data_IF_071477048517
#
_entry.id   IF_071477048517
#
_cell.length_a   1.000
_cell.length_b   1.000
_cell.length_c   1.000
_cell.angle_alpha   90.00
_cell.angle_beta   90.00
_cell.angle_gamma   90.00
#
_symmetry.space_group_name_H-M   'P 1'
#
loop_
_entity.id
_entity.type
_entity.pdbx_description
1 polymer ?
#
# COMPACT_ATOMS: atom_id res chain seq x y z
N UNK A 1 -6.88 -30.78 -88.33
CA UNK A 1 -6.54 -31.57 -87.16
C UNK A 1 -6.87 -32.23 -87.06
N UNK A 2 -7.10 -33.57 -87.75
CA UNK A 2 -5.75 -34.56 -87.70
C UNK A 2 -4.69 -34.50 -86.94
N UNK A 3 -4.62 -35.81 -86.19
CA UNK A 3 -4.73 -36.90 -86.75
C UNK A 3 -4.31 -38.14 -85.60
N UNK A 4 -4.73 -39.32 -85.33
CA UNK A 4 -4.05 -40.36 -84.58
C UNK A 4 -2.94 -40.91 -85.02
N UNK A 5 -1.76 -40.79 -84.83
CA UNK A 5 -0.51 -41.13 -85.02
C UNK A 5 -0.18 -41.88 -83.85
N UNK A 6 -0.42 -42.90 -84.00
CA UNK A 6 0.45 -44.27 -83.62
C UNK A 6 1.90 -44.75 -84.09
N UNK A 7 3.07 -44.14 -84.19
CA UNK A 7 4.28 -44.81 -84.56
C UNK A 7 5.58 -44.55 -84.29
N UNK A 8 6.51 -45.05 -83.16
CA UNK A 8 7.20 -46.46 -83.72
C UNK A 8 8.07 -46.08 -84.38
N UNK A 9 9.47 -46.81 -84.18
CA UNK A 9 10.55 -47.15 -84.84
C UNK A 9 11.44 -47.93 -83.59
N UNK A 10 11.72 -48.81 -83.04
CA UNK A 10 12.31 -50.42 -83.63
C UNK A 10 13.55 -50.24 -83.24
N UNK A 11 14.09 -51.88 -82.91
CA UNK A 11 13.46 -52.66 -83.64
C UNK A 11 12.75 -53.49 -82.54
N UNK A 12 11.71 -54.46 -82.76
CA UNK A 12 11.85 -55.70 -82.53
C UNK A 12 11.94 -56.24 -80.66
N UNK A 13 10.65 -56.68 -80.43
CA UNK A 13 10.34 -57.51 -79.80
C UNK A 13 9.37 -56.88 -77.75
N UNK A 14 8.98 -56.62 -78.07
CA UNK A 14 7.50 -56.46 -77.11
C UNK A 14 7.93 -56.03 -74.84
N UNK A 15 8.23 -55.45 -74.76
CA UNK A 15 7.68 -55.50 -73.01
C UNK A 15 6.90 -53.94 -72.96
N UNK A 16 5.61 -54.22 -72.20
CA UNK A 16 4.92 -53.25 -71.47
C UNK A 16 3.21 -53.80 -71.15
N UNK A 17 3.22 -54.30 -70.59
CA UNK A 17 1.33 -55.06 -70.16
C UNK A 17 1.03 -53.63 -69.33
N UNK A 18 0.17 -53.41 -70.10
CA UNK A 18 -0.99 -52.86 -69.44
C UNK A 18 -1.90 -54.22 -68.36
N UNK A 19 -1.41 -54.46 -67.38
CA UNK A 19 -1.81 -55.79 -66.39
C UNK A 19 -2.75 -54.87 -65.93
N UNK A 20 -4.28 -55.59 -66.29
CA UNK A 20 -5.47 -55.34 -64.89
C UNK A 20 -5.21 -55.92 -64.05
N UNK A 21 -5.56 -54.93 -62.56
CA UNK A 21 -5.42 -55.03 -61.77
C UNK A 21 -7.00 -56.18 -61.28
N UNK A 22 -6.08 -57.53 -60.89
CA UNK A 22 -7.39 -58.45 -60.29
C UNK A 22 -6.50 -59.06 -59.02
N UNK A 23 -6.83 -58.29 -58.02
CA UNK A 23 -7.47 -58.80 -56.64
C UNK A 23 -6.88 -60.12 -56.00
N UNK A 24 -6.17 -60.34 -55.43
CA UNK A 24 -5.72 -61.88 -54.29
C UNK A 24 -5.96 -61.48 -53.27
N UNK A 25 -6.13 -61.54 -52.13
CA UNK A 25 -6.28 -61.56 -50.83
C UNK A 25 -5.32 -62.90 -49.93
N UNK A 26 -3.89 -61.79 -49.30
CA UNK A 26 -2.98 -62.77 -48.65
C UNK A 26 -2.93 -62.03 -47.11
N UNK A 27 -4.39 -61.69 -46.51
CA UNK A 27 -4.45 -62.36 -45.10
C UNK A 27 -4.29 -63.30 -44.19
N UNK A 28 -3.03 -64.20 -44.38
CA UNK A 28 -2.32 -65.02 -43.54
C UNK A 28 -1.41 -65.72 -44.02
N UNK A 29 -0.07 -65.39 -42.82
CA UNK A 29 1.12 -66.38 -42.57
C UNK A 29 1.92 -64.80 -42.25
N UNK A 30 2.20 -64.38 -41.24
CA UNK A 30 2.81 -63.85 -40.46
C UNK A 30 2.49 -63.68 -38.83
N UNK A 31 2.94 -63.97 -37.80
CA UNK A 31 2.60 -63.76 -36.54
C UNK A 31 3.30 -62.19 -35.97
N UNK A 32 2.63 -61.59 -35.72
CA UNK A 32 3.43 -60.26 -35.03
C UNK A 32 4.32 -60.46 -34.40
N UNK A 33 5.60 -59.98 -34.43
CA UNK A 33 6.85 -60.03 -33.36
C UNK A 33 6.13 -59.41 -32.43
N UNK A 34 6.71 -59.81 -31.22
CA UNK A 34 6.29 -58.70 -30.09
C UNK A 34 7.73 -57.78 -30.10
N UNK A 35 7.45 -56.73 -30.82
CA UNK A 35 8.45 -55.35 -30.25
C UNK A 35 8.25 -54.67 -29.11
N UNK A 36 8.74 -55.39 -27.70
CA UNK A 36 8.53 -54.28 -26.66
C UNK A 36 9.62 -53.33 -26.69
N UNK A 37 8.91 -52.19 -27.30
CA UNK A 37 9.73 -51.09 -27.17
C UNK A 37 10.05 -50.82 -25.59
N UNK A 38 11.30 -50.75 -25.36
CA UNK A 38 12.26 -50.15 -24.96
C UNK A 38 11.86 -48.65 -24.15
N UNK A 39 10.95 -48.93 -23.17
CA UNK A 39 10.82 -47.96 -22.27
C UNK A 39 11.49 -47.10 -21.75
N UNK A 40 12.13 -46.42 -22.24
CA UNK A 40 13.37 -45.52 -21.84
C UNK A 40 12.54 -44.33 -20.75
N UNK A 41 12.23 -44.64 -19.76
CA UNK A 41 11.97 -44.45 -18.41
C UNK A 41 12.64 -42.89 -18.21
N UNK A 42 12.73 -42.02 -18.55
CA UNK A 42 12.64 -40.46 -18.44
C UNK A 42 12.18 -40.40 -16.77
N UNK A 43 13.10 -40.77 -16.37
CA UNK A 43 13.17 -40.30 -14.48
C UNK A 43 13.38 -38.59 -14.62
N UNK A 44 13.62 -38.33 -15.89
CA UNK A 44 13.67 -36.95 -15.84
C UNK A 44 13.12 -36.02 -16.89
N UNK A 45 12.22 -36.71 -16.92
CA UNK A 45 10.98 -35.93 -18.22
C UNK A 45 10.95 -34.49 -16.94
N UNK A 46 11.21 -33.63 -17.72
CA UNK A 46 10.87 -32.07 -17.16
C UNK A 46 9.67 -32.34 -16.75
N UNK A 47 8.47 -32.32 -16.01
CA UNK A 47 7.05 -32.23 -16.49
C UNK A 47 6.45 -31.58 -17.04
N UNK A 48 5.89 -32.14 -17.95
CA UNK A 48 5.06 -31.19 -19.12
C UNK A 48 4.42 -29.85 -18.28
N UNK A 49 5.51 -28.35 -18.57
CA UNK A 49 4.71 -27.02 -17.91
C UNK A 49 3.66 -27.25 -18.59
N UNK A 50 2.28 -27.14 -18.00
CA UNK A 50 1.17 -26.84 -19.07
C UNK A 50 1.61 -25.46 -20.19
N UNK A 51 2.45 -25.24 -21.39
CA UNK A 51 2.51 -24.63 -21.96
C UNK A 51 1.49 -23.99 -22.81
N UNK A 52 -0.04 -24.44 -22.59
CA UNK A 52 -0.89 -23.63 -22.78
C UNK A 52 -0.75 -22.39 -21.96
N UNK A 53 -0.55 -21.18 -22.62
CA UNK A 53 -0.98 -19.67 -22.50
C UNK A 53 -2.31 -19.86 -21.86
N UNK A 54 -1.82 -19.68 -20.89
CA UNK A 54 -3.07 -19.69 -19.70
C UNK A 54 -3.73 -18.20 -19.85
N UNK A 55 -4.10 -17.69 -21.21
CA UNK A 55 -4.08 -16.38 -22.00
C UNK A 55 -4.65 -16.43 -23.35
N UNK A 56 -5.86 -17.68 -23.21
CA UNK A 56 -6.92 -17.12 -24.07
C UNK A 56 -8.26 -17.37 -23.35
N UNK A 57 -8.54 -16.75 -22.04
CA UNK A 57 -9.80 -16.83 -21.60
C UNK A 57 -10.09 -15.02 -21.02
N UNK A 58 -10.84 -14.26 -21.31
CA UNK A 58 -11.01 -12.92 -20.58
C UNK A 58 -10.99 -13.16 -19.29
N UNK A 59 -10.58 -13.68 -18.64
CA UNK A 59 -11.13 -14.31 -17.41
C UNK A 59 -10.22 -12.30 -16.40
N UNK A 60 -11.33 -11.97 -15.78
CA UNK A 60 -10.91 -10.61 -15.11
C UNK A 60 -11.36 -11.34 -13.70
N UNK A 61 -10.78 -10.48 -12.76
CA UNK A 61 -10.83 -10.91 -11.28
C UNK A 61 -11.45 -9.60 -11.03
N UNK A 62 -12.18 -9.36 -9.45
CA UNK A 62 -12.59 -8.27 -8.94
C UNK A 62 -11.87 -8.31 -7.71
N UNK A 63 -11.47 -7.20 -7.87
CA UNK A 63 -10.30 -6.95 -6.61
C UNK A 63 -11.13 -6.59 -5.60
N UNK A 64 -10.74 -7.15 -4.34
CA UNK A 64 -11.48 -6.70 -3.28
C UNK A 64 -10.35 -5.28 -2.43
N UNK A 65 -10.67 -4.60 -1.67
CA UNK A 65 -9.83 -3.89 -1.04
C UNK A 65 -8.91 -4.11 -0.26
N UNK A 66 -8.97 -5.26 0.76
CA UNK A 66 -7.76 -5.09 1.42
C UNK A 66 -7.33 -7.04 1.10
N UNK A 67 -7.35 -7.43 0.32
CA UNK A 67 -6.75 -8.78 -0.50
C UNK A 67 -5.25 -8.59 -0.54
N UNK A 68 -4.34 -9.26 -0.44
CA UNK A 68 -2.64 -9.32 -0.49
C UNK A 68 -2.37 -9.50 -1.86
N UNK A 69 -3.23 -10.51 -2.52
CA UNK A 69 -2.85 -10.92 -3.55
C UNK A 69 -3.75 -10.23 -4.77
N UNK A 70 -3.23 -10.15 -6.31
CA UNK A 70 -3.55 -9.56 -7.38
C UNK A 70 -3.64 -8.24 -7.40
N UNK A 71 -4.23 -7.89 -8.67
CA UNK A 71 -3.58 -6.51 -9.49
C UNK A 71 -4.88 -5.49 -9.19
N UNK A 72 -4.54 -4.23 -8.95
CA UNK A 72 -5.43 -3.06 -9.04
C UNK A 72 -5.07 -2.19 -10.03
N UNK A 73 -6.40 -1.66 -10.84
CA UNK A 73 -6.22 -0.90 -12.07
C UNK A 73 -6.36 0.88 -11.51
N UNK A 74 -5.58 1.56 -11.84
CA UNK A 74 -5.31 2.91 -11.81
C UNK A 74 -6.67 3.60 -10.98
N UNK A 75 -8.32 3.16 -11.31
CA UNK A 75 -9.29 4.22 -10.85
C UNK A 75 -9.59 3.04 -10.06
N UNK A 76 -9.07 2.45 -9.46
CA UNK A 76 -9.41 1.66 -8.24
C UNK A 76 -8.36 2.18 -6.86
N UNK A 77 -7.61 2.04 -7.80
CA UNK A 77 -6.17 2.53 -6.74
C UNK A 77 -6.94 4.19 -6.06
N UNK A 78 -7.19 5.00 -6.83
CA UNK A 78 -7.51 6.37 -6.58
C UNK A 78 -8.45 6.27 -5.47
N UNK A 79 -9.57 5.29 -6.07
CA UNK A 79 -10.71 5.36 -5.20
C UNK A 79 -10.15 5.27 -3.74
N UNK A 80 -10.02 4.00 -3.46
CA UNK A 80 -9.10 3.55 -2.38
C UNK A 80 -8.10 4.08 -1.97
N UNK A 81 -7.43 4.83 -2.38
CA UNK A 81 -6.35 5.40 -1.93
C UNK A 81 -6.93 6.84 -1.29
N UNK A 82 -7.71 7.50 -2.25
CA UNK A 82 -8.31 8.90 -1.24
C UNK A 82 -9.62 8.63 -0.06
N UNK A 83 -9.77 6.62 0.00
CA UNK A 83 -10.74 6.57 1.16
C UNK A 83 -10.08 6.51 2.69
N UNK A 84 -8.70 5.83 2.05
CA UNK A 84 -7.59 5.36 3.03
C UNK A 84 -6.70 6.52 3.57
N UNK A 85 -6.87 7.60 2.88
CA UNK A 85 -6.34 9.39 3.15
C UNK A 85 -7.33 9.80 4.09
N UNK A 86 -8.45 10.05 3.39
CA UNK A 86 -9.56 10.63 3.86
C UNK A 86 -9.68 9.84 5.61
N UNK A 87 -9.69 8.35 5.73
CA UNK A 87 -9.81 7.98 6.93
C UNK A 87 -8.66 8.29 7.97
N UNK A 88 -7.31 8.25 7.43
CA UNK A 88 -6.18 8.66 8.11
C UNK A 88 -6.36 10.14 8.55
N UNK A 89 -6.74 11.05 7.91
CA UNK A 89 -7.33 12.42 8.22
C UNK A 89 -7.94 12.54 9.49
N UNK A 90 -9.05 12.20 9.30
CA UNK A 90 -10.49 12.14 10.25
C UNK A 90 -9.56 11.26 11.66
N UNK A 91 -9.14 10.19 11.42
CA UNK A 91 -8.28 9.29 12.95
C UNK A 91 -6.78 10.33 13.76
N UNK A 92 -5.98 11.12 12.19
CA UNK A 92 -4.99 11.82 13.27
C UNK A 92 -5.77 13.04 13.92
N UNK A 93 -6.88 13.46 13.31
CA UNK A 93 -7.62 14.99 13.76
C UNK A 93 -8.26 14.23 15.65
N UNK A 94 -9.07 13.24 15.58
CA UNK A 94 -9.72 12.46 16.67
C UNK A 94 -8.42 12.32 17.73
N UNK A 95 -7.31 11.97 16.60
CA UNK A 95 -6.32 12.03 18.17
C UNK A 95 -5.53 12.90 18.82
N UNK A 96 -5.38 14.01 17.47
CA UNK A 96 -4.82 15.39 18.08
C UNK A 96 -5.93 16.17 19.22
N UNK A 97 -7.21 15.77 18.42
CA UNK A 97 -8.01 16.42 19.78
C UNK A 97 -8.63 16.00 20.99
N UNK A 98 -8.17 14.53 21.29
CA UNK A 98 -7.90 13.66 22.57
C UNK A 98 -6.53 14.56 23.10
N UNK A 99 -5.56 14.32 22.66
CA UNK A 99 -3.99 15.09 22.88
C UNK A 99 -4.11 16.21 23.91
N UNK A 100 -4.78 17.02 23.29
CA UNK A 100 -5.43 18.44 23.23
C UNK A 100 -5.93 18.87 24.83
N UNK A 101 -6.72 17.74 24.68
CA UNK A 101 -8.09 17.88 26.05
C UNK A 101 -7.68 16.94 26.97
N UNK A 102 -6.99 15.64 26.93
CA UNK A 102 -6.38 14.88 28.16
C UNK A 102 -5.39 14.04 27.58
N UNK A 103 -4.23 15.09 27.72
CA UNK A 103 -2.79 14.35 27.64
C UNK A 103 -2.88 12.85 28.75
N UNK A 104 -2.90 11.75 27.92
CA UNK A 104 -2.39 10.28 28.74
C UNK A 104 -1.71 9.59 27.68
N UNK A 105 -0.27 9.00 28.27
CA UNK A 105 0.72 8.46 27.49
C UNK A 105 -0.03 7.19 26.69
N UNK A 106 -1.07 6.49 27.68
CA UNK A 106 -1.74 5.66 27.36
C UNK A 106 -2.62 5.41 26.12
N UNK A 107 -3.37 6.60 25.97
CA UNK A 107 -4.34 7.33 25.03
C UNK A 107 -3.56 8.06 23.40
N UNK A 108 -2.15 8.48 23.79
CA UNK A 108 -1.46 8.57 22.73
C UNK A 108 -0.87 7.48 22.03
N UNK A 109 -0.73 6.58 22.91
CA UNK A 109 -0.37 5.09 22.35
C UNK A 109 -1.38 4.09 21.55
N UNK A 110 -2.44 4.36 22.03
CA UNK A 110 -3.65 3.81 21.67
C UNK A 110 -3.83 4.36 20.21
N UNK A 111 -3.73 5.75 20.12
CA UNK A 111 -3.90 6.30 18.94
C UNK A 111 -2.96 5.99 18.20
N UNK A 112 -1.57 5.90 18.47
CA UNK A 112 -0.61 5.34 17.36
C UNK A 112 -0.64 4.00 16.97
N UNK A 113 -0.92 2.92 17.63
CA UNK A 113 -1.70 1.61 17.30
C UNK A 113 -3.38 1.43 16.49
N UNK A 114 -3.33 2.72 16.19
CA UNK A 114 -5.11 2.27 15.45
C UNK A 114 -4.73 3.25 14.13
N UNK A 115 -3.29 3.54 13.81
CA UNK A 115 -2.65 4.37 12.81
C UNK A 115 -1.96 3.22 11.82
N UNK A 116 -1.69 2.23 12.77
CA UNK A 116 -1.16 1.05 12.11
C UNK A 116 -2.16 0.31 10.79
N UNK A 117 -3.14 0.07 11.16
CA UNK A 117 -3.90 -0.67 10.12
C UNK A 117 -4.14 0.62 8.90
N UNK A 118 -4.23 1.50 9.10
CA UNK A 118 -4.14 2.49 8.04
C UNK A 118 -3.53 2.57 6.88
N UNK A 119 -1.82 2.47 7.54
CA UNK A 119 -0.38 2.42 7.39
C UNK A 119 -0.43 0.81 6.03
N UNK A 120 -1.15 0.14 6.34
CA UNK A 120 -1.04 -1.08 6.40
C UNK A 120 -1.31 -1.21 5.00
N UNK A 121 -2.98 -0.43 5.16
CA UNK A 121 -3.86 -0.50 3.64
C UNK A 121 -2.97 -0.18 2.44
N UNK A 122 -2.49 1.25 2.95
CA UNK A 122 -1.49 2.34 1.79
C UNK A 122 -0.60 1.16 1.13
N UNK A 123 -0.03 0.40 2.44
CA UNK A 123 1.39 -0.36 1.40
C UNK A 123 0.63 -1.45 0.55
N UNK A 124 -0.46 -2.08 1.37
CA UNK A 124 -0.95 -2.97 0.34
C UNK A 124 -1.80 -2.98 -1.14
N UNK A 125 -2.31 -1.47 -1.26
CA UNK A 125 -2.66 -0.56 -1.84
C UNK A 125 -1.69 -0.23 -3.27
N UNK A 126 -0.41 0.23 -2.36
CA UNK A 126 0.20 0.37 -3.56
C UNK A 126 1.11 -0.77 -3.86
N UNK A 127 2.00 -1.44 -3.23
CA UNK A 127 2.74 -2.94 -3.57
C UNK A 127 1.42 -3.86 -4.85
N UNK A 128 0.27 -3.48 -4.85
CA UNK A 128 -0.94 -3.55 -5.67
C UNK A 128 -0.95 -3.40 -6.99
N UNK A 129 -0.51 -1.85 -6.86
CA UNK A 129 -0.90 -0.97 -7.80
C UNK A 129 1.03 -1.30 -8.89
N UNK A 130 1.94 -1.14 -8.24
CA UNK A 130 2.85 -1.35 -8.22
C UNK A 130 3.15 -2.95 -9.31
N UNK A 131 2.46 -4.06 -8.92
CA UNK A 131 2.20 -5.20 -9.42
C UNK A 131 1.50 -5.14 -10.60
N UNK A 132 0.83 -4.67 -11.09
CA UNK A 132 0.01 -3.74 -11.99
C UNK A 132 0.54 -3.01 -13.31
N UNK A 133 1.80 -2.69 -12.72
CA UNK A 133 3.16 -2.00 -14.04
C UNK A 133 3.82 -3.18 -13.95
N UNK A 134 3.78 -4.23 -12.93
CA UNK A 134 5.25 -5.43 -13.50
C UNK A 134 6.46 -5.12 -12.60
N UNK A 135 6.39 -4.03 -11.58
CA UNK A 135 7.52 -3.89 -10.99
C UNK A 135 7.53 -4.45 -9.88
N UNK A 136 8.85 -4.33 -8.67
CA UNK A 136 8.37 -4.98 -7.26
C UNK A 136 7.64 -4.09 -6.59
N UNK A 137 6.77 -4.80 -5.61
CA UNK A 137 6.15 -4.13 -4.52
C UNK A 137 7.14 -3.86 -3.09
N UNK A 138 8.20 -3.93 -3.40
CA UNK A 138 9.23 -3.38 -2.50
C UNK A 138 9.62 -1.93 -2.83
N UNK A 139 9.38 -1.20 -4.25
CA UNK A 139 9.36 -0.25 -4.56
C UNK A 139 7.94 0.74 -3.46
N UNK A 140 6.79 0.00 -2.81
CA UNK A 140 6.10 0.83 -1.83
C UNK A 140 6.89 1.07 -0.99
N UNK A 141 7.67 0.78 -0.43
CA UNK A 141 8.85 1.68 0.54
C UNK A 141 9.17 3.19 0.35
N UNK A 142 9.27 3.40 -0.91
CA UNK A 142 9.52 4.40 -1.33
C UNK A 142 8.36 5.53 -0.63
N UNK A 143 7.44 4.97 -0.23
CA UNK A 143 6.24 6.09 0.11
C UNK A 143 6.66 6.11 1.87
N UNK A 144 7.44 5.68 2.33
CA UNK A 144 8.31 6.75 3.45
C UNK A 144 8.58 7.83 4.19
N UNK A 145 9.21 8.04 2.79
CA UNK A 145 9.79 9.59 2.20
C UNK A 145 9.12 10.53 1.53
N UNK A 146 8.52 11.26 2.80
CA UNK A 146 7.61 12.40 1.59
C UNK A 146 7.63 12.92 0.72
N UNK A 147 8.56 13.29 0.23
CA UNK A 147 9.16 13.80 -1.29
C UNK A 147 8.84 13.31 -1.92
N UNK A 148 9.48 12.13 -1.89
CA UNK A 148 9.12 10.99 -2.98
C UNK A 148 8.12 10.14 -3.18
N UNK A 149 7.36 10.35 -2.11
CA UNK A 149 6.00 9.49 -1.85
C UNK A 149 5.45 9.92 -2.70
N UNK A 150 5.06 12.13 -2.69
CA UNK A 150 4.58 12.96 -3.51
C UNK A 150 4.84 12.82 -4.87
N UNK A 151 5.62 12.44 -5.24
CA UNK A 151 5.75 12.38 -6.82
C UNK A 151 6.11 10.68 -7.08
N UNK A 152 6.06 9.89 -6.18
CA UNK A 152 5.86 8.69 -6.78
C UNK A 152 4.47 8.02 -6.90
N UNK A 153 3.49 8.97 -5.84
CA UNK A 153 2.31 8.66 -5.96
C UNK A 153 1.57 9.35 -6.95
N UNK A 154 1.92 10.64 -7.71
CA UNK A 154 1.13 11.18 -8.83
C UNK A 154 1.93 10.27 -10.37
N UNK A 155 2.96 9.87 -10.02
CA UNK A 155 3.64 8.88 -11.35
C UNK A 155 2.72 7.37 -11.56
N UNK A 156 2.53 6.75 -10.50
CA UNK A 156 1.27 5.50 -10.03
C UNK A 156 -0.34 5.80 -10.01
N UNK A 157 -0.63 7.53 -10.18
CA UNK A 157 -2.14 7.54 -11.01
C UNK A 157 -2.10 7.60 -12.24
N UNK A 158 -0.79 8.29 -12.64
CA UNK A 158 -1.09 8.30 -14.59
C UNK A 158 -0.19 7.50 -14.89
N UNK A 159 0.68 6.53 -14.41
CA UNK A 159 1.29 4.96 -15.11
C UNK A 159 -0.02 4.00 -15.93
N UNK A 160 0.59 3.81 -17.01
CA UNK A 160 -0.57 2.56 -17.49
C UNK A 160 0.01 1.57 -16.73
N UNK A 161 -1.19 -0.12 -16.78
CA UNK A 161 -0.54 -1.05 -16.17
C UNK A 161 -1.01 -2.00 -17.15
N UNK A 162 -0.29 -3.26 -17.38
CA UNK A 162 -0.44 -3.60 -18.34
C UNK A 162 -2.17 -4.50 -18.56
N UNK A 163 -1.85 -4.40 -19.86
CA UNK A 163 -2.99 -4.95 -20.74
C UNK A 163 -3.44 -6.65 -20.33
N UNK A 164 -2.51 -7.43 -20.49
CA UNK A 164 -3.05 -8.74 -20.44
C UNK A 164 -2.62 -9.08 -19.23
N UNK A 165 -2.92 -10.27 -18.82
CA UNK A 165 -2.06 -11.12 -17.96
C UNK A 165 -1.06 -10.87 -17.28
N UNK A 166 -0.06 -10.68 -16.37
CA UNK A 166 1.17 -10.67 -16.12
C UNK A 166 1.61 -11.89 -14.61
N UNK A 167 2.52 -12.05 -14.37
CA UNK A 167 3.53 -13.24 -13.07
C UNK A 167 2.02 -12.75 -12.08
N UNK A 168 2.06 -11.65 -11.98
CA UNK A 168 1.18 -11.41 -10.42
C UNK A 168 -0.06 -11.40 -10.83
N UNK A 169 -0.61 -12.12 -11.80
CA UNK A 169 -2.24 -12.89 -11.98
C UNK A 169 -2.85 -12.16 -13.15
N UNK A 170 -4.27 -12.60 -12.91
CA UNK A 170 -5.52 -11.66 -14.48
C UNK A 170 -5.28 -10.10 -14.06
N UNK A 171 -5.88 -9.03 -15.03
CA UNK A 171 -6.00 -8.16 -14.93
C UNK A 171 -7.32 -7.82 -14.21
N UNK A 172 -7.47 -6.86 -14.05
CA UNK A 172 -8.70 -6.33 -13.00
C UNK A 172 -10.17 -6.30 -13.75
N UNK A 173 -11.26 -6.69 -13.18
CA UNK A 173 -12.52 -6.63 -14.01
C UNK A 173 -12.49 -5.24 -14.06
N UNK A 174 -13.30 -4.28 -15.35
CA UNK A 174 -13.91 -3.44 -15.72
C UNK A 174 -14.20 -2.42 -14.85
N UNK A 175 -14.13 -1.64 -14.64
CA UNK A 175 -14.92 -0.38 -13.94
C UNK A 175 -15.96 0.36 -13.61
N UNK A 176 -16.56 0.36 -13.16
CA UNK A 176 -18.27 0.65 -12.39
C UNK A 176 -18.27 1.80 -12.89
N UNK A 177 -19.51 1.97 -12.98
CA UNK A 177 -19.78 3.91 -13.90
C UNK A 177 -19.75 4.83 -12.49
N UNK A 178 -20.24 3.82 -11.18
CA UNK A 178 -20.46 4.88 -9.65
C UNK A 178 -18.60 5.00 -9.23
N UNK A 179 -17.62 3.97 -9.65
CA UNK A 179 -16.12 3.89 -9.46
C UNK A 179 -15.51 5.01 -10.55
N UNK A 180 -16.00 5.39 -11.80
CA UNK A 180 -15.37 6.26 -12.45
C UNK A 180 -15.82 7.55 -12.09
N UNK A 181 -16.85 7.77 -11.68
CA UNK A 181 -17.79 8.85 -11.05
C UNK A 181 -16.77 9.38 -9.85
N UNK A 182 -16.52 8.59 -8.70
CA UNK A 182 -15.97 8.61 -7.57
C UNK A 182 -14.57 9.09 -7.85
N UNK A 183 -13.89 8.60 -8.89
CA UNK A 183 -12.29 9.02 -9.05
C UNK A 183 -12.33 10.42 -9.85
N UNK A 184 -13.28 11.14 -10.08
CA UNK A 184 -13.31 12.45 -10.31
C UNK A 184 -13.95 13.33 -9.18
N UNK A 185 -14.87 12.62 -8.68
CA UNK A 185 -15.87 13.67 -7.58
C UNK A 185 -14.81 13.72 -6.39
N UNK A 186 -13.85 12.41 -5.88
CA UNK A 186 -13.11 12.82 -4.78
C UNK A 186 -12.06 13.75 -4.83
N UNK A 187 -11.11 13.48 -5.42
CA UNK A 187 -9.96 14.59 -6.08
C UNK A 187 -10.71 15.92 -6.04
N UNK A 188 -11.46 16.24 -6.67
CA UNK A 188 -12.58 17.92 -7.00
C UNK A 188 -12.49 18.01 -5.47
N UNK A 189 -13.08 17.18 -4.73
CA UNK A 189 -13.85 17.57 -3.68
C UNK A 189 -12.60 17.74 -2.70
N UNK A 190 -12.08 16.91 -2.90
CA UNK A 190 -10.90 16.99 -1.95
C UNK A 190 -10.22 18.65 -2.30
N UNK A 191 -9.97 19.04 -3.30
CA UNK A 191 -8.89 19.98 -3.54
C UNK A 191 -10.57 21.65 -3.07
N UNK A 192 -11.29 21.03 -3.59
CA UNK A 192 -12.40 22.22 -3.40
C UNK A 192 -12.52 22.51 -1.71
N UNK A 193 -12.31 21.45 -0.53
CA UNK A 193 -12.12 21.44 0.94
C UNK A 193 -10.89 22.10 1.14
N UNK A 194 -9.80 22.20 0.09
CA UNK A 194 -8.23 22.26 1.14
C UNK A 194 -8.55 24.37 1.53
N UNK A 195 -9.40 25.04 0.65
CA UNK A 195 -9.05 26.03 1.56
C UNK A 195 -10.33 26.27 2.76
N UNK A 196 -10.68 25.10 3.14
CA UNK A 196 -12.13 25.72 4.27
C UNK A 196 -10.89 24.87 5.35
N UNK A 197 -9.97 23.65 4.97
CA UNK A 197 -8.99 23.22 5.65
C UNK A 197 -8.04 23.94 6.44
N UNK A 198 -7.35 25.09 5.77
CA UNK A 198 -6.12 25.55 6.00
C UNK A 198 -7.14 26.74 7.03
N UNK A 199 -7.95 27.35 6.29
CA UNK A 199 -8.81 28.21 7.61
C UNK A 199 -9.32 27.54 9.18
N UNK A 200 -9.67 26.33 8.76
CA UNK A 200 -9.52 25.36 10.01
C UNK A 200 -8.56 25.31 11.13
N UNK A 201 -7.49 25.29 10.18
CA UNK A 201 -6.45 24.82 11.12
C UNK A 201 -5.81 26.41 11.36
N UNK A 202 -5.96 27.31 11.05
CA UNK A 202 -5.94 28.65 11.41
C UNK A 202 -6.82 28.80 12.85
N UNK A 203 -8.14 28.70 12.89
CA UNK A 203 -8.99 28.82 13.94
C UNK A 203 -8.62 27.98 15.49
N UNK A 204 -7.97 26.67 14.84
CA UNK A 204 -7.76 25.63 15.36
C UNK A 204 -6.84 25.86 16.37
N UNK A 205 -5.43 26.37 15.84
CA UNK A 205 -4.18 27.47 16.01
C UNK A 205 -4.43 28.23 17.17
N UNK A 206 -5.43 29.22 16.69
CA UNK A 206 -5.95 30.06 17.88
C UNK A 206 -6.83 29.91 19.01
N UNK A 207 -7.54 28.84 19.02
CA UNK A 207 -8.11 28.06 19.82
C UNK A 207 -7.26 27.50 21.37
N UNK A 208 -6.01 26.46 20.69
CA UNK A 208 -5.08 26.14 21.26
C UNK A 208 -4.20 27.12 22.57
N UNK A 209 -3.68 28.51 21.20
CA UNK A 209 -2.90 29.36 21.87
C UNK A 209 -3.88 29.93 23.23
N UNK A 210 -5.17 30.93 22.33
CA UNK A 210 -6.12 31.60 23.48
C UNK A 210 -5.95 30.84 24.63
N UNK A 211 -6.26 29.23 24.76
CA UNK A 211 -6.43 28.56 26.15
C UNK A 211 -5.21 28.52 27.08
N UNK A 212 -4.10 28.83 26.53
CA UNK A 212 -3.24 28.92 27.49
C UNK A 212 -2.90 30.71 27.57
N UNK A 213 -3.00 31.33 27.10
CA UNK A 213 -3.19 32.75 27.58
C UNK A 213 -4.28 33.19 28.49
N UNK A 214 -5.23 32.58 28.57
CA UNK A 214 -6.32 32.67 29.43
C UNK A 214 -5.81 32.09 30.88
N UNK A 215 -5.16 31.11 30.95
CA UNK A 215 -4.52 30.78 32.17
C UNK A 215 -3.64 31.33 32.82
N UNK A 216 -2.81 31.87 32.08
CA UNK A 216 -1.66 32.68 32.19
C UNK A 216 -2.15 33.60 33.16
N UNK A 217 -2.95 34.64 32.68
CA UNK A 217 -3.21 35.82 33.47
C UNK A 217 -4.33 35.57 34.59
N UNK A 218 -4.33 34.44 34.85
CA UNK A 218 -5.36 34.17 36.17
C UNK A 218 -4.23 33.58 36.93
N UNK A 219 -3.15 32.90 36.43
CA UNK A 219 -2.17 32.30 37.38
C UNK A 219 -0.77 33.53 38.05
N UNK A 220 -0.74 34.64 37.18
CA UNK A 220 0.15 35.63 37.68
C UNK A 220 -1.33 36.95 37.90
N UNK A 221 -1.56 37.13 38.66
CA UNK A 221 -1.89 38.95 39.67
C UNK A 221 -1.36 39.16 40.52
N UNK A 222 0.04 39.47 40.34
CA UNK A 222 0.98 39.98 41.17
C UNK A 222 0.50 40.92 41.94
N UNK A 223 -0.53 42.09 41.83
CA UNK A 223 -1.32 43.05 42.29
C UNK A 223 -2.62 42.58 42.95
N UNK A 224 -3.06 41.53 42.96
CA UNK A 224 -4.33 41.11 43.65
C UNK A 224 -4.64 41.01 45.59
N UNK A 225 -3.07 40.38 45.86
CA UNK A 225 -2.54 40.12 47.17
C UNK A 225 -2.32 42.10 47.50
N UNK A 226 -1.93 42.70 46.96
CA UNK A 226 -1.73 43.82 47.73
C UNK A 226 -3.15 44.57 48.37
N UNK A 227 -4.23 44.63 47.55
CA UNK A 227 -5.60 45.30 47.91
C UNK A 227 -6.47 44.55 48.96
N UNK A 228 -5.89 43.37 49.30
CA UNK A 228 -6.99 42.89 50.19
C UNK A 228 -7.06 43.66 51.40
N UNK A 229 -8.82 43.72 51.86
CA UNK A 229 -8.66 44.59 52.93
C UNK A 229 -8.46 44.25 53.95
N UNK A 230 -7.74 45.43 55.20
CA UNK A 230 -7.49 45.38 56.10
C UNK A 230 -8.77 45.14 57.06
N UNK A 231 -8.62 44.00 57.65
CA UNK A 231 -9.83 43.53 58.48
C UNK A 231 -9.11 44.17 59.83
N UNK A 232 -9.79 45.18 60.14
CA UNK A 232 -9.56 46.00 61.49
C UNK A 232 -10.32 45.67 62.41
N UNK A 233 -10.36 43.76 63.28
CA UNK A 233 -10.78 43.05 64.14
C UNK A 233 -10.05 42.87 65.17
N UNK A 234 -9.56 43.82 66.29
CA UNK A 234 -9.30 42.90 67.38
C UNK A 234 -9.97 42.53 68.19
N UNK A 235 -9.41 41.76 69.00
CA UNK A 235 -9.92 40.47 70.21
C UNK A 235 -9.85 39.21 69.35
N UNK A 236 -9.25 38.03 69.58
CA UNK A 236 -9.57 37.06 71.02
C UNK A 236 -8.05 36.63 71.36
N UNK A 237 -7.61 36.79 72.86
CA UNK A 237 -5.99 36.12 72.87
C UNK A 237 -6.96 34.72 73.62
N UNK A 238 -6.48 33.57 73.20
CA UNK A 238 -6.09 32.35 73.91
C UNK A 238 -5.02 31.27 73.33
N UNK A 239 -3.73 30.82 73.41
CA UNK A 239 -3.29 29.73 73.45
C UNK A 239 -3.68 28.62 73.33
N UNK A 240 -2.69 28.02 72.47
CA UNK A 240 -2.32 26.38 72.20
C UNK A 240 -0.81 26.74 71.96
N UNK A 241 0.29 26.32 72.72
CA UNK A 241 1.81 25.62 72.41
C UNK A 241 1.49 24.85 71.54
N UNK A 242 2.51 24.21 70.53
CA UNK A 242 3.04 23.38 69.51
C UNK A 242 4.19 23.45 69.39
N UNK A 243 5.14 22.87 69.85
CA UNK A 243 6.53 22.86 69.22
C UNK A 243 6.91 22.22 68.24
N UNK A 244 7.50 22.51 66.76
CA UNK A 244 8.61 21.90 65.98
C UNK A 244 9.51 23.30 65.34
N UNK A 245 10.56 23.11 66.15
CA UNK A 245 11.72 23.53 65.60
C UNK A 245 12.54 22.51 64.37
N UNK A 246 12.37 23.02 62.98
CA UNK A 246 13.07 22.67 62.05
C UNK A 246 14.04 23.27 61.48
N UNK A 247 15.08 23.10 61.71
CA UNK A 247 16.11 23.83 61.11
C UNK A 247 16.48 24.28 60.04
N UNK A 248 17.06 25.19 59.27
CA UNK A 248 17.22 25.51 57.75
C UNK A 248 18.77 24.72 57.53
N UNK A 249 18.68 23.82 57.04
CA UNK A 249 20.58 23.73 56.59
C UNK A 249 20.43 24.20 55.53
N UNK A 250 21.21 25.19 55.18
CA UNK A 250 21.78 26.32 54.09
C UNK A 250 23.29 24.57 52.92
N UNK A 251 22.61 24.27 52.01
CA UNK A 251 23.90 23.49 51.61
C UNK A 251 24.27 24.28 50.77
N UNK A 252 26.01 24.27 51.56
CA UNK A 252 27.27 25.63 50.81
C UNK A 252 27.93 24.58 49.52
N UNK A 253 27.83 26.03 49.02
CA UNK A 253 29.19 26.12 47.70
C UNK A 253 29.72 25.26 47.30
N UNK A 254 29.87 24.36 46.52
CA UNK A 254 30.81 23.85 45.52
C UNK A 254 31.60 24.55 45.03
N UNK A 255 33.05 24.52 45.01
CA UNK A 255 33.87 25.52 44.23
C UNK A 255 33.93 24.73 42.65
N UNK A 256 34.83 25.51 42.14
CA UNK A 256 34.72 25.45 40.39
C UNK A 256 35.97 24.46 39.95
N UNK A 257 35.53 23.89 38.67
CA UNK A 257 37.02 23.02 38.43
C UNK A 257 38.17 23.81 37.89
N UNK A 258 39.34 23.80 38.31
CA UNK A 258 40.71 23.88 38.29
C UNK A 258 40.59 23.85 36.43
N UNK A 259 41.46 24.67 35.74
CA UNK A 259 41.79 24.25 34.16
C UNK A 259 43.03 23.53 34.14
N UNK A 260 43.18 22.83 32.68
CA UNK A 260 44.16 21.72 33.09
C UNK A 260 45.69 22.34 32.74
N UNK A 261 46.80 22.41 33.19
CA UNK A 261 48.43 23.00 32.71
C UNK A 261 48.95 22.33 31.51
N UNK A 262 49.60 22.58 31.11
CA UNK A 262 49.92 21.68 29.52
C UNK A 262 51.53 20.82 29.66
N UNK A 263 51.72 19.46 28.87
CA UNK A 263 52.59 18.96 28.29
C UNK A 263 54.10 18.81 29.21
N UNK A 264 54.40 17.95 29.37
CA UNK A 264 55.86 17.20 28.78
C UNK A 264 55.38 15.17 28.38
#
# INVERSE_FOLDING_TARGET
>A
MTEHIFSVLCPEGFPGQTLMIMQIDTQEIYPPIHSQEFQLNHLYAAPAADMTPRAVSGETYVPRMLTMKGRIGRVRYLVYSMVVWITIMVLTAALIALLVTAFSPLMSLLGLVMLIPALAATFILTRRRLHDMELSGWLGLLQMVPLVNFFFGLWMFFGRGSEGANKYGLPPAPNTRALLIAAWVLPIAFAASMPSILKLEEKWIDAIMGFEAAKVDKTFDPFSARNAPADTGADDASAASGDASADIEVPAEAPAPAAPKPAN
#
